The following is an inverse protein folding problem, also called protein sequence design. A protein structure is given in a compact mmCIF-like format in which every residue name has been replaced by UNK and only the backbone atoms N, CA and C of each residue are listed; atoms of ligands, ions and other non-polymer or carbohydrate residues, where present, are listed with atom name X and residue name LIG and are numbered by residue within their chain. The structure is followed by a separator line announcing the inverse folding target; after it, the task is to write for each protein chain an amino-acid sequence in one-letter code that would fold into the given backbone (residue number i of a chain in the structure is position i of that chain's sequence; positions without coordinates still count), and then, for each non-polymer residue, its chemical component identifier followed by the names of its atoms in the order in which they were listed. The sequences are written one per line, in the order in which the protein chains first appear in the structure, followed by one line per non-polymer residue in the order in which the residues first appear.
data_IF_685160541666
#
_entry.id   IF_685160541666
#
_cell.length_a   1.000
_cell.length_b   1.000
_cell.length_c   1.000
_cell.angle_alpha   90.00
_cell.angle_beta   90.00
_cell.angle_gamma   90.00
#
_symmetry.space_group_name_H-M   'P 1'
#
loop_
_entity.id
_entity.type
_entity.pdbx_description
1 polymer ?
#
# COMPACT_ATOMS: atom_id res chain seq x y z
N UNK A 1 3.10 14.16 5.13
CA UNK A 1 3.23 13.95 6.46
C UNK A 1 3.33 12.48 6.40
N UNK A 2 4.55 11.77 5.83
CA UNK A 2 4.70 10.59 5.31
C UNK A 2 4.69 9.77 7.18
N UNK A 3 4.17 8.25 7.29
CA UNK A 3 5.10 7.86 8.36
C UNK A 3 6.37 7.19 7.79
N UNK A 4 6.76 7.82 8.83
CA UNK A 4 8.41 8.50 8.91
C UNK A 4 9.07 7.36 7.68
N UNK A 5 9.25 6.15 7.89
CA UNK A 5 10.29 5.56 7.52
C UNK A 5 9.75 4.36 6.30
N UNK A 6 8.32 4.37 5.89
CA UNK A 6 8.01 3.44 5.14
C UNK A 6 7.48 4.48 3.74
N UNK A 7 7.37 3.28 2.41
CA UNK A 7 6.99 4.00 0.80
C UNK A 7 6.54 2.88 0.56
N UNK A 8 5.33 3.47 -0.56
CA UNK A 8 4.49 2.50 -1.51
C UNK A 8 4.77 3.15 -2.75
N UNK A 9 4.80 2.78 -3.91
CA UNK A 9 4.56 2.89 -5.37
C UNK A 9 3.33 2.00 -5.77
N UNK A 10 2.58 2.44 -6.70
CA UNK A 10 1.85 1.79 -7.82
C UNK A 10 2.58 1.50 -9.02
N UNK A 11 2.69 0.04 -9.18
CA UNK A 11 2.93 0.03 -10.54
C UNK A 11 2.15 -0.05 -11.79
N UNK A 12 2.48 -0.06 -13.30
CA UNK A 12 1.93 0.13 -14.32
C UNK A 12 1.25 -1.49 -14.67
N UNK A 13 1.34 -1.89 -14.21
CA UNK A 13 0.85 -3.65 -14.01
C UNK A 13 -0.76 -3.58 -12.96
N UNK A 14 -0.54 -2.65 -12.28
CA UNK A 14 -1.89 -2.65 -11.18
C UNK A 14 -1.16 -3.36 -10.02
N UNK A 15 -0.23 -3.72 -9.89
CA UNK A 15 0.43 -4.20 -8.42
C UNK A 15 1.08 -2.91 -7.55
N UNK A 16 0.80 -3.06 -6.55
CA UNK A 16 1.85 -2.04 -5.49
C UNK A 16 3.06 -2.54 -4.71
N UNK A 17 4.25 -1.55 -4.49
CA UNK A 17 5.32 -2.43 -3.95
C UNK A 17 5.61 -1.62 -2.76
N UNK A 18 5.91 -1.86 -1.50
CA UNK A 18 6.23 -0.99 -0.60
C UNK A 18 7.87 -1.09 0.09
N UNK A 19 7.97 -0.76 0.71
CA UNK A 19 9.66 -0.73 1.23
C UNK A 19 9.82 -0.04 2.40
N UNK A 20 10.59 0.35 2.73
CA UNK A 20 11.29 0.76 5.02
C UNK A 20 10.54 -0.25 6.12
N UNK A 21 10.20 0.14 6.64
CA UNK A 21 9.84 0.20 8.02
C UNK A 21 8.81 -0.99 8.53
N UNK A 22 8.98 -2.54 8.31
CA UNK A 22 7.39 -3.26 8.09
C UNK A 22 6.00 -2.51 9.17
N UNK A 23 6.77 -1.95 9.85
CA UNK A 23 5.29 -1.79 11.13
C UNK A 23 4.81 -0.71 10.70
N UNK A 24 5.40 0.70 9.94
CA UNK A 24 4.60 1.74 9.13
C UNK A 24 4.41 1.19 7.68
N UNK A 25 3.92 -0.25 7.37
CA UNK A 25 3.37 -0.42 6.06
C UNK A 25 4.29 -0.78 4.99
N UNK A 26 5.82 -0.67 5.48
CA UNK A 26 6.76 -0.81 4.24
C UNK A 26 6.85 -2.34 4.11
N UNK A 27 5.89 -3.28 4.64
CA UNK A 27 5.70 -4.86 4.61
C UNK A 27 4.26 -4.90 3.73
N UNK A 28 4.26 -5.50 2.60
CA UNK A 28 3.34 -5.32 2.24
C UNK A 28 2.63 -7.32 2.06
N UNK A 29 3.84 -8.02 2.50
CA UNK A 29 3.34 -9.39 2.25
C UNK A 29 2.15 -10.28 2.31
N UNK A 30 1.62 -9.53 3.58
CA UNK A 30 0.27 -10.03 4.16
C UNK A 30 -1.34 -9.65 3.23
N UNK A 31 -0.77 -8.39 2.25
CA UNK A 31 -1.74 -7.95 1.38
C UNK A 31 -1.40 -8.06 -0.11
N UNK A 32 -0.37 -8.65 -0.08
CA UNK A 32 0.29 -8.28 -1.51
C UNK A 32 -0.95 -9.13 -2.68
N UNK A 33 -1.28 -10.35 -2.07
CA UNK A 33 -2.53 -10.86 -2.79
C UNK A 33 -3.88 -10.02 -3.40
N UNK A 34 -3.93 -9.30 -2.24
CA UNK A 34 -5.07 -8.33 -2.41
C UNK A 34 -5.12 -7.12 -3.56
N UNK A 35 -3.62 -6.67 -3.30
CA UNK A 35 -3.18 -5.55 -3.95
C UNK A 35 -2.88 -5.79 -6.11
N UNK A 36 -4.04 -6.19 -6.49
CA UNK A 36 -4.37 -6.31 -7.86
C UNK A 36 -5.23 -5.42 -8.34
N UNK A 37 -4.95 -5.02 -9.49
CA UNK A 37 -5.54 -4.18 -10.28
C UNK A 37 -5.65 -2.36 -9.52
N UNK A 38 -4.50 -2.15 -8.64
CA UNK A 38 -4.71 -1.11 -7.76
C UNK A 38 -4.73 -0.14 -8.80
N UNK A 39 -5.67 1.42 -8.43
CA UNK A 39 -6.05 2.36 -9.69
C UNK A 39 -5.25 3.45 -8.45
N UNK A 40 -5.20 3.67 -7.16
CA UNK A 40 -4.40 4.83 -6.39
C UNK A 40 -4.27 3.86 -4.66
N UNK A 41 -3.51 4.87 -4.75
CA UNK A 41 -2.64 4.48 -2.90
C UNK A 41 -2.63 5.93 -2.80
N UNK A 42 -3.08 5.80 -1.14
CA UNK A 42 -3.28 6.88 0.08
C UNK A 42 -2.37 6.66 0.96
N UNK A 43 -1.20 7.44 1.23
CA UNK A 43 -0.26 7.14 2.22
C UNK A 43 -1.18 8.16 3.14
N UNK A 44 -0.86 7.73 4.66
CA UNK A 44 -1.47 8.15 5.89
C UNK A 44 -0.13 8.37 6.85
N UNK A 45 -0.38 9.11 8.33
CA UNK A 45 1.07 9.00 9.31
C UNK A 45 1.66 7.61 9.35
N UNK A 46 1.07 6.41 9.50
CA UNK A 46 1.15 5.25 9.97
C UNK A 46 0.82 4.00 9.33
N UNK A 47 0.68 4.27 7.85
CA UNK A 47 0.25 2.85 7.26
C UNK A 47 -0.16 3.83 5.43
N UNK A 48 -0.89 3.39 5.16
CA UNK A 48 -1.55 2.71 3.40
C UNK A 48 -2.59 2.32 3.16
N UNK A 49 -3.20 2.85 2.43
CA UNK A 49 -4.08 2.33 1.59
C UNK A 49 -4.56 2.58 0.19
N UNK A 50 -4.78 1.31 -0.40
CA UNK A 50 -5.09 1.12 -2.05
C UNK A 50 -6.49 0.69 -2.36
N UNK A 51 -6.93 1.55 -3.39
CA UNK A 51 -8.23 1.22 -4.09
C UNK A 51 -8.24 0.39 -5.41
N UNK A 52 -8.89 -0.70 -5.65
CA UNK A 52 -8.45 -1.76 -6.36
C UNK A 52 -9.84 -1.18 -7.61
N UNK A 53 -9.59 -1.61 -9.07
CA UNK A 53 -10.35 -0.97 -9.83
C UNK A 53 -11.66 -1.90 -10.03
N UNK A 54 -11.47 -2.90 -8.84
CA UNK A 54 -13.08 -3.64 -8.47
C UNK A 54 -13.97 -2.83 -7.33
N UNK A 55 -13.52 -1.64 -7.10
CA UNK A 55 -14.06 -1.01 -5.84
C UNK A 55 -13.59 -1.17 -4.65
N UNK A 56 -12.93 -1.84 -4.24
CA UNK A 56 -12.28 -2.89 -3.28
C UNK A 56 -10.96 -1.90 -2.37
N UNK A 57 -11.40 -1.72 -1.34
CA UNK A 57 -10.52 -1.10 -0.29
C UNK A 57 -9.82 -2.04 0.16
N UNK A 58 -8.35 -1.80 0.35
CA UNK A 58 -7.42 -2.54 1.02
C UNK A 58 -6.20 -2.06 1.61
N UNK A 59 -6.21 -2.24 3.07
CA UNK A 59 -5.62 -0.93 4.20
C UNK A 59 -4.52 -1.24 4.70
N UNK A 60 -3.11 -1.08 4.62
CA UNK A 60 -2.01 -2.43 5.62
C UNK A 60 -0.84 -0.98 6.24
N UNK A 61 0.26 -1.50 7.12
CA UNK A 61 0.77 -0.76 8.42
C UNK A 61 -0.34 -0.57 9.61
N UNK A 62 0.26 -0.02 10.54
CA UNK A 62 -0.21 0.08 11.87
C UNK A 62 -1.19 1.18 12.15
#
# INVERSE_FOLDING_TARGET
MGSAWSFAALRKNGTVVAWGDPVTGGDISSVAAQLTNVRAVYANSHGFTALTGDGRVVTWGQ
#
